data_IF_517859025736
#
_entry.id   IF_517859025736
#
_cell.length_a   1.000
_cell.length_b   1.000
_cell.length_c   1.000
_cell.angle_alpha   90.00
_cell.angle_beta   90.00
_cell.angle_gamma   90.00
#
_symmetry.space_group_name_H-M   'P 1'
#
loop_
_entity.id
_entity.type
_entity.pdbx_description
1 polymer ?
#
# COMPACT_ATOMS: atom_id res chain seq x y z
N UNK A 1 9.47 8.25 -6.11
CA UNK A 1 9.92 9.27 -6.76
C UNK A 1 10.03 11.04 -6.53
N UNK A 2 10.54 12.03 -6.90
CA UNK A 2 10.27 13.34 -6.57
C UNK A 2 9.35 13.77 -7.28
N UNK A 3 8.54 14.68 -7.00
CA UNK A 3 7.68 15.53 -7.18
C UNK A 3 7.44 16.79 -6.55
N UNK A 4 7.29 17.56 -7.86
CA UNK A 4 7.05 19.13 -7.33
C UNK A 4 5.32 19.29 -7.44
N UNK A 5 4.90 19.67 -6.78
CA UNK A 5 3.55 20.19 -6.75
C UNK A 5 2.99 21.64 -6.61
N UNK A 6 2.57 22.40 -7.58
CA UNK A 6 2.24 24.06 -7.30
C UNK A 6 0.53 24.12 -7.65
N UNK A 7 -0.06 24.50 -6.46
CA UNK A 7 -1.48 24.91 -6.34
C UNK A 7 -2.10 25.78 -7.29
N UNK A 8 -2.53 26.24 -8.51
CA UNK A 8 -2.06 27.31 -9.08
C UNK A 8 -3.72 28.04 -9.20
N UNK A 9 -4.51 27.47 -8.48
CA UNK A 9 -5.76 27.87 -8.69
C UNK A 9 -6.63 27.39 -7.53
N UNK A 10 -7.75 27.66 -6.68
CA UNK A 10 -8.65 27.44 -6.09
C UNK A 10 -8.32 26.68 -4.56
N UNK A 11 -9.00 25.58 -3.83
CA UNK A 11 -8.51 25.21 -2.62
C UNK A 11 -8.93 23.63 -2.54
N UNK A 12 -7.78 22.78 -1.66
CA UNK A 12 -7.82 21.37 -1.94
C UNK A 12 -7.83 21.38 -0.39
N UNK A 13 -8.06 19.71 -0.05
CA UNK A 13 -7.56 19.52 0.65
C UNK A 13 -6.79 18.34 0.70
N UNK A 14 -5.72 18.24 1.37
CA UNK A 14 -4.47 16.99 1.05
C UNK A 14 -4.25 16.31 2.34
N UNK A 15 -4.45 15.43 2.15
CA UNK A 15 -3.55 14.12 3.39
C UNK A 15 -2.71 13.13 2.83
N UNK A 16 -1.54 13.10 3.36
CA UNK A 16 -0.57 12.42 2.95
C UNK A 16 0.15 11.96 3.95
N UNK A 17 1.16 11.09 3.27
CA UNK A 17 1.82 9.55 4.40
C UNK A 17 3.27 9.67 3.49
N UNK A 18 3.97 9.01 4.89
CA UNK A 18 5.26 8.36 4.91
C UNK A 18 5.20 6.84 5.33
N UNK A 19 6.25 5.54 4.36
CA UNK A 19 6.05 4.18 5.25
C UNK A 19 7.17 4.53 6.03
N UNK A 20 6.59 3.94 7.48
CA UNK A 20 7.19 4.00 8.31
C UNK A 20 8.11 2.21 8.51
N UNK A 21 9.58 1.90 8.36
CA UNK A 21 10.40 1.04 8.35
C UNK A 21 10.17 0.24 8.93
N UNK A 22 9.64 -0.60 8.72
CA UNK A 22 9.62 -2.31 9.66
C UNK A 22 10.70 -3.26 9.28
N UNK A 23 11.32 -3.57 9.31
CA UNK A 23 12.26 -5.18 9.01
C UNK A 23 11.31 -5.98 9.08
N UNK A 24 11.84 -5.97 7.54
CA UNK A 24 10.57 -7.56 7.12
C UNK A 24 10.73 -8.90 7.79
N UNK A 25 9.35 -9.26 8.71
CA UNK A 25 8.79 -10.39 9.29
C UNK A 25 9.64 -11.60 8.75
N UNK A 26 10.18 -11.83 7.17
CA UNK A 26 10.67 -12.34 6.90
C UNK A 26 12.73 -12.03 7.82
N UNK A 27 12.82 -11.45 7.58
CA UNK A 27 14.24 -11.29 7.81
C UNK A 27 14.66 -11.34 9.64
N UNK A 28 13.38 -11.23 10.34
CA UNK A 28 13.26 -11.88 12.06
C UNK A 28 13.16 -13.02 11.72
N UNK A 29 12.48 -14.23 11.43
CA UNK A 29 12.06 -15.48 11.05
C UNK A 29 13.57 -16.13 10.83
N UNK A 30 13.90 -16.32 12.31
CA UNK A 30 15.13 -17.47 12.39
C UNK A 30 14.57 -18.96 12.06
N UNK A 31 15.11 -19.93 11.90
CA UNK A 31 14.47 -21.18 11.29
C UNK A 31 14.00 -21.94 12.18
N UNK A 32 13.50 -21.74 13.03
CA UNK A 32 12.43 -22.22 14.42
C UNK A 32 10.70 -21.85 14.45
N UNK A 33 10.80 -20.93 13.65
CA UNK A 33 9.06 -20.52 13.43
C UNK A 33 8.16 -20.31 12.16
N UNK A 34 8.90 -21.72 11.98
CA UNK A 34 7.65 -21.80 10.65
C UNK A 34 6.49 -22.72 11.24
N UNK A 35 6.40 -22.78 12.42
CA UNK A 35 5.42 -23.53 12.92
C UNK A 35 4.51 -22.38 13.51
N UNK A 36 4.58 -21.07 14.26
CA UNK A 36 3.97 -19.98 14.44
C UNK A 36 3.37 -19.17 12.59
N UNK A 37 4.23 -19.38 11.66
CA UNK A 37 3.55 -18.50 10.46
C UNK A 37 2.68 -19.89 10.00
N UNK A 38 2.39 -21.23 9.95
CA UNK A 38 1.40 -21.81 9.34
C UNK A 38 0.27 -22.12 10.18
N UNK A 39 0.48 -21.74 11.77
CA UNK A 39 -0.39 -21.74 12.61
C UNK A 39 -1.72 -20.08 12.87
N UNK A 40 -0.42 -19.27 12.58
CA UNK A 40 -1.20 -18.02 11.57
C UNK A 40 -2.14 -17.69 10.25
N UNK A 41 -1.43 -18.47 9.44
CA UNK A 41 -2.40 -18.38 7.89
C UNK A 41 -3.57 -19.58 8.60
N UNK A 42 -3.56 -20.60 9.35
CA UNK A 42 -4.84 -21.41 9.79
C UNK A 42 -5.94 -20.68 10.72
N UNK A 43 -5.95 -19.90 11.21
CA UNK A 43 -6.48 -19.23 11.81
C UNK A 43 -7.24 -18.12 11.17
N UNK A 44 -6.82 -17.67 9.88
CA UNK A 44 -7.64 -16.03 9.63
C UNK A 44 -8.15 -16.66 8.08
N UNK A 45 -8.15 -18.41 8.04
CA UNK A 45 -8.84 -19.00 6.90
C UNK A 45 -10.07 -19.61 7.17
N UNK A 46 -10.50 -19.62 9.10
CA UNK A 46 -11.40 -20.40 9.58
C UNK A 46 -11.80 -21.77 9.19
N UNK A 47 -10.58 -22.85 9.33
CA UNK A 47 -10.30 -23.93 9.28
C UNK A 47 -10.14 -24.65 10.22
N UNK A 48 -10.90 -25.65 10.81
CA UNK A 48 -10.54 -26.32 12.24
C UNK A 48 -9.32 -27.25 12.10
N UNK A 49 -8.33 -27.05 13.07
CA UNK A 49 -6.88 -27.91 13.05
C UNK A 49 -7.51 -28.81 14.39
N UNK A 50 -6.85 -30.20 13.82
CA UNK A 50 -6.61 -31.03 14.59
C UNK A 50 -5.07 -31.68 14.74
N UNK A 51 -4.26 -31.59 15.99
CA UNK A 51 -2.99 -31.90 15.49
C UNK A 51 -2.82 -32.92 16.32
N UNK A 52 -2.26 -34.26 15.52
CA UNK A 52 -1.84 -34.80 16.34
C UNK A 52 -0.16 -35.45 16.21
N UNK A 53 0.55 -35.60 16.89
CA UNK A 53 2.02 -35.96 17.15
C UNK A 53 2.62 -36.20 15.60
N UNK A 54 3.54 -34.62 15.81
CA UNK A 54 4.87 -34.29 14.95
C UNK A 54 5.01 -34.82 13.44
N UNK A 55 3.89 -35.07 12.87
CA UNK A 55 3.93 -34.78 11.10
C UNK A 55 1.99 -34.37 10.82
N UNK A 56 2.66 -33.56 10.24
CA UNK A 56 1.85 -32.64 9.46
C UNK A 56 0.92 -33.72 8.34
N UNK A 57 -0.19 -33.73 8.12
CA UNK A 57 -0.54 -34.08 7.18
C UNK A 57 -2.21 -33.29 6.74
N UNK A 58 -2.26 -33.11 5.86
CA UNK A 58 -3.65 -32.49 5.19
C UNK A 58 -4.55 -33.54 4.79
N UNK A 59 -5.24 -33.47 5.30
CA UNK A 59 -7.07 -34.45 5.09
C UNK A 59 -7.92 -33.43 4.53
N UNK A 60 -8.55 -33.16 3.40
CA UNK A 60 -9.48 -33.06 2.87
C UNK A 60 -10.69 -33.58 3.20
N UNK A 61 -12.02 -33.36 4.02
CA UNK A 61 -12.89 -34.30 3.79
C UNK A 61 -13.69 -33.98 2.02
N UNK A 62 -13.96 -34.73 1.36
CA UNK A 62 -14.36 -34.43 0.32
C UNK A 62 -14.33 -33.16 -1.13
N UNK A 63 -13.10 -33.56 -1.53
CA UNK A 63 -13.14 -34.07 -3.08
C UNK A 63 -12.11 -34.21 -3.53
N UNK A 64 -12.42 -35.25 -4.82
CA UNK A 64 -11.67 -36.17 -5.74
C UNK A 64 -9.91 -35.39 -6.05
N UNK A 65 -9.45 -36.31 -5.27
CA UNK A 65 -7.70 -36.67 -5.64
C UNK A 65 -7.53 -36.44 -7.34
N UNK A 66 -7.26 -35.48 -7.83
CA UNK A 66 -6.34 -34.90 -8.79
C UNK A 66 -5.68 -33.80 -8.52
N UNK A 67 -4.27 -33.84 -8.34
CA UNK A 67 -2.75 -33.25 -8.84
C UNK A 67 -3.11 -31.77 -9.12
N UNK A 68 -2.91 -31.04 -8.20
CA UNK A 68 -2.12 -29.46 -8.46
C UNK A 68 -1.14 -29.29 -6.87
N UNK A 69 0.31 -30.29 -7.29
CA UNK A 69 1.25 -30.14 -7.30
C UNK A 69 1.97 -28.70 -8.02
N UNK A 70 1.47 -27.93 -6.97
CA UNK A 70 2.21 -26.14 -7.27
C UNK A 70 2.75 -25.77 -6.26
N UNK A 71 4.15 -24.96 -6.90
CA UNK A 71 5.27 -25.38 -5.46
C UNK A 71 4.98 -24.17 -4.46
N UNK A 72 4.93 -24.54 -3.65
CA UNK A 72 4.87 -23.45 -2.12
C UNK A 72 5.05 -22.76 -1.91
N UNK A 73 5.04 -21.96 -2.43
CA UNK A 73 6.29 -20.07 -2.62
C UNK A 73 5.46 -19.37 -3.26
N UNK A 74 4.23 -20.28 -4.36
CA UNK A 74 3.53 -18.92 -5.40
C UNK A 74 2.28 -18.19 -4.52
N UNK A 75 1.59 -19.69 -3.30
CA UNK A 75 0.78 -19.31 -2.67
C UNK A 75 0.85 -17.97 -1.41
N UNK A 76 2.35 -18.24 -0.79
CA UNK A 76 2.74 -17.28 0.28
C UNK A 76 3.03 -16.08 -0.38
N UNK A 77 3.93 -15.59 -1.80
CA UNK A 77 3.50 -14.40 -2.23
C UNK A 77 2.50 -13.52 -2.51
N UNK A 78 1.56 -14.04 -2.56
CA UNK A 78 0.28 -13.36 -3.07
C UNK A 78 -0.69 -12.86 -1.65
N UNK A 79 -0.39 -13.61 -0.50
CA UNK A 79 -1.22 -13.77 0.81
C UNK A 79 -0.40 -12.39 1.75
N UNK A 80 0.64 -12.25 1.25
CA UNK A 80 1.93 -11.21 2.02
C UNK A 80 1.12 -10.16 1.11
N UNK A 81 1.17 -9.75 0.27
CA UNK A 81 0.67 -8.67 -0.53
C UNK A 81 -0.90 -7.78 -0.23
N UNK A 82 -1.60 -8.29 0.61
CA UNK A 82 -2.52 -8.00 1.30
C UNK A 82 -2.28 -7.36 2.31
N UNK A 83 -0.95 -7.74 3.13
CA UNK A 83 -1.30 -6.63 4.63
C UNK A 83 -1.09 -5.68 4.17
N UNK A 84 -1.89 -4.87 5.43
CA UNK A 84 -1.73 -3.06 5.59
C UNK A 84 -0.43 -2.74 6.26
N UNK A 85 0.33 -1.93 5.38
CA UNK A 85 1.15 -1.84 5.61
C UNK A 85 1.24 -0.26 6.40
N UNK A 86 2.16 -0.11 7.79
CA UNK A 86 2.15 1.01 8.24
C UNK A 86 2.87 2.29 8.12
N UNK A 87 1.76 3.20 8.13
CA UNK A 87 2.37 4.70 7.77
C UNK A 87 2.21 5.77 8.44
N UNK A 88 3.17 6.73 8.50
CA UNK A 88 3.07 8.26 9.12
C UNK A 88 2.12 9.20 8.56
N UNK A 89 1.39 9.98 8.97
CA UNK A 89 0.62 10.93 8.97
C UNK A 89 1.67 12.27 8.73
N UNK A 90 1.94 12.46 7.42
CA UNK A 90 2.63 13.98 7.12
C UNK A 90 2.42 15.65 7.36
N UNK A 91 1.15 15.36 6.91
CA UNK A 91 -0.04 16.39 6.20
C UNK A 91 -1.42 15.88 6.21
N UNK A 92 -2.12 16.51 7.09
CA UNK A 92 -3.80 17.00 6.68
C UNK A 92 -4.04 18.15 6.95
N UNK A 93 -4.16 18.73 6.03
CA UNK A 93 -4.97 20.05 5.99
C UNK A 93 -5.54 20.94 4.68
N UNK A 94 -5.89 22.09 4.31
CA UNK A 94 -6.21 22.63 3.37
C UNK A 94 -5.04 23.53 2.69
N UNK A 95 -4.77 23.21 1.87
CA UNK A 95 -4.34 24.43 0.72
C UNK A 95 -4.75 25.27 0.27
N UNK A 96 -4.40 26.72 -0.07
CA UNK A 96 -4.98 27.43 -1.24
C UNK A 96 -3.91 28.21 -1.65
N UNK A 97 -4.19 28.07 -3.19
CA UNK A 97 -3.72 28.76 -4.30
C UNK A 97 -2.78 30.21 -3.94
N UNK A 98 -2.14 30.52 -3.97
CA UNK A 98 -0.76 29.67 -4.62
C UNK A 98 0.26 28.70 -3.97
N UNK A 99 -0.21 27.57 -3.71
CA UNK A 99 0.94 26.92 -2.90
C UNK A 99 1.89 26.16 -3.59
N UNK A 100 2.87 25.50 -2.70
CA UNK A 100 3.90 24.59 -3.37
C UNK A 100 4.37 23.65 -2.83
N UNK A 101 4.41 22.37 -3.09
CA UNK A 101 4.63 21.31 -2.07
C UNK A 101 5.64 20.31 -3.03
N UNK A 102 6.86 19.68 -2.12
CA UNK A 102 7.72 18.99 -2.31
C UNK A 102 7.75 17.54 -1.94
N UNK A 103 7.53 16.37 -2.44
CA UNK A 103 8.07 14.82 -1.91
C UNK A 103 8.74 14.19 -2.63
N UNK A 104 9.54 12.91 -2.11
CA UNK A 104 10.63 12.67 -2.07
C UNK A 104 10.01 11.02 -2.19
N UNK A 105 11.08 10.33 -2.54
CA UNK A 105 11.06 8.86 -2.40
C UNK A 105 10.56 8.11 -1.15
N UNK A 106 11.07 8.22 -0.12
CA UNK A 106 11.14 8.19 1.44
C UNK A 106 10.90 9.07 2.08
N UNK A 107 10.18 10.04 1.80
CA UNK A 107 9.88 11.16 2.86
C UNK A 107 9.04 12.38 2.12
N UNK A 108 8.20 13.17 2.79
CA UNK A 108 7.58 14.10 2.42
C UNK A 108 6.39 14.53 1.92
N UNK A 109 5.54 12.85 2.36
CA UNK A 109 4.11 12.68 2.09
C UNK A 109 4.10 11.73 0.67
N UNK A 110 5.17 10.72 0.77
CA UNK A 110 4.61 9.77 -0.82
C UNK A 110 3.50 9.26 -1.46
N UNK A 111 2.71 8.63 0.21
CA UNK A 111 1.55 8.46 -0.57
C UNK A 111 0.52 9.79 -0.24
N UNK A 112 0.34 10.08 -1.32
CA UNK A 112 -1.05 11.34 -1.06
C UNK A 112 -2.28 11.25 -1.38
N UNK A 113 -3.32 12.12 -0.84
CA UNK A 113 -4.69 12.17 -1.58
C UNK A 113 -4.91 13.37 -1.60
N UNK A 114 -5.55 14.20 -2.75
CA UNK A 114 -5.67 15.72 -2.96
C UNK A 114 -7.87 15.65 -3.04
N UNK A 115 -8.31 16.55 -2.16
CA UNK A 115 -9.21 16.38 -2.13
C UNK A 115 -9.98 17.65 -2.65
N UNK A 116 -10.41 18.31 -3.87
CA UNK A 116 -11.17 19.42 -4.37
C UNK A 116 -12.04 19.80 -3.21
N UNK A 117 -12.23 20.91 -2.74
CA UNK A 117 -12.76 22.19 -2.13
C UNK A 117 -13.65 23.32 -2.95
N UNK A 118 -12.61 23.36 -3.86
CA UNK A 118 -13.26 24.77 -5.25
C UNK A 118 -12.66 23.94 -6.43
N UNK A 119 -12.83 24.65 -7.55
CA UNK A 119 -12.15 23.93 -8.57
C UNK A 119 -11.17 24.66 -8.51
N UNK A 120 -10.08 23.38 -9.00
CA UNK A 120 -8.72 23.86 -8.45
C UNK A 120 -7.69 23.29 -9.77
N UNK A 121 -6.27 23.88 -9.94
CA UNK A 121 -5.58 22.92 -10.96
C UNK A 121 -4.27 23.27 -10.24
N UNK A 122 -4.02 21.83 -10.15
CA UNK A 122 -2.67 21.43 -9.51
C UNK A 122 -1.51 21.12 -11.05
N UNK A 123 -0.04 21.60 -10.65
CA UNK A 123 0.72 21.57 -11.60
C UNK A 123 2.09 21.28 -11.00
N UNK A 124 2.44 19.47 -11.57
CA UNK A 124 2.94 18.53 -11.01
C UNK A 124 4.16 18.17 -12.10
N UNK A 125 5.31 18.20 -11.83
CA UNK A 125 6.86 18.22 -12.62
C UNK A 125 7.28 16.65 -11.65
N UNK A 126 7.11 15.68 -12.47
CA UNK A 126 7.92 14.36 -11.69
C UNK A 126 8.92 14.42 -12.25
N UNK A 127 9.90 13.34 -11.63
CA UNK A 127 11.12 13.13 -11.28
C UNK A 127 11.51 12.00 -10.88
N UNK A 128 11.67 10.27 -11.53
CA UNK A 128 11.17 10.63 -12.80
C UNK A 128 9.87 10.27 -12.99
N UNK A 129 8.74 10.23 -14.50
CA UNK A 129 7.83 10.23 -14.54
C UNK A 129 7.49 8.61 -14.37
N UNK A 130 6.30 8.05 -14.25
CA UNK A 130 5.90 6.99 -14.08
C UNK A 130 5.99 5.90 -15.42
N UNK A 131 6.55 5.00 -15.24
CA UNK A 131 7.23 3.37 -16.53
C UNK A 131 6.31 2.73 -16.04
N UNK A 132 5.19 1.63 -16.72
CA UNK A 132 5.32 0.37 -16.03
C UNK A 132 6.72 -0.46 -16.27
N UNK A 133 6.95 -0.13 -17.52
CA UNK A 133 8.21 -1.20 -18.09
C UNK A 133 9.18 -1.05 -16.87
N UNK A 134 9.63 -0.27 -16.14
CA UNK A 134 11.23 0.44 -15.51
C UNK A 134 10.32 -0.23 -13.75
N UNK A 135 9.25 -0.48 -13.82
CA UNK A 135 8.78 -1.29 -12.34
C UNK A 135 8.24 0.15 -11.63
N UNK A 136 7.71 1.41 -11.84
CA UNK A 136 7.31 2.48 -11.25
C UNK A 136 5.84 2.54 -12.01
N UNK A 137 4.84 1.99 -11.98
CA UNK A 137 3.88 1.88 -11.96
C UNK A 137 2.54 2.88 -10.35
N UNK A 138 1.62 3.19 -10.77
CA UNK A 138 0.99 4.10 -9.85
C UNK A 138 0.12 3.18 -9.38
N UNK A 139 0.73 2.79 -7.50
CA UNK A 139 -0.19 2.16 -6.97
C UNK A 139 -1.41 2.88 -5.79
N UNK A 140 -2.18 2.50 -5.68
CA UNK A 140 -3.35 3.27 -4.95
C UNK A 140 -3.72 2.30 -3.34
N UNK A 141 -4.10 3.02 -2.59
CA UNK A 141 -4.28 3.16 -1.20
C UNK A 141 -4.98 3.48 -0.98
N UNK A 142 -5.56 2.58 0.44
CA UNK A 142 -6.98 3.28 1.40
C UNK A 142 -6.35 3.04 2.99
N UNK A 143 -6.76 3.84 3.94
CA UNK A 143 -6.92 3.07 5.47
C UNK A 143 -7.55 1.62 5.30
N UNK A 144 -6.84 0.57 6.23
CA UNK A 144 -6.75 -0.53 6.39
C UNK A 144 -8.75 -0.27 7.48
N UNK A 145 -9.45 -1.23 7.09
CA UNK A 145 -10.46 -1.43 8.02
C UNK A 145 -9.82 -2.43 9.68
N UNK A 146 -8.84 -3.01 9.37
CA UNK A 146 -8.78 -3.37 10.27
C UNK A 146 -7.68 -2.19 11.77
N UNK A 147 -8.31 -2.19 12.46
CA UNK A 147 -7.79 -1.17 13.93
C UNK A 147 -5.87 -1.07 13.62
N UNK A 148 -5.70 -2.74 14.26
CA UNK A 148 -4.41 -3.14 14.24
C UNK A 148 -4.28 -4.50 13.45
N UNK A 149 -3.84 -4.81 12.56
CA UNK A 149 -3.05 -5.98 11.43
C UNK A 149 -2.47 -6.26 13.02
N UNK A 150 -2.20 -8.32 12.13
CA UNK A 150 -1.36 -8.78 13.24
C UNK A 150 0.62 -8.44 12.70
N UNK A 151 1.04 -6.69 12.94
CA UNK A 151 2.14 -7.03 12.61
C UNK A 151 2.77 -6.33 14.16
N UNK A 152 3.71 -6.71 14.75
CA UNK A 152 4.65 -6.35 15.63
C UNK A 152 5.13 -4.94 15.53
N UNK A 153 4.92 -3.62 15.93
CA UNK A 153 5.47 -2.74 15.63
C UNK A 153 6.92 -2.53 16.49
N UNK A 154 7.95 -2.07 16.28
CA UNK A 154 9.43 -1.46 16.61
C UNK A 154 8.67 -1.14 18.27
N UNK A 155 8.89 -1.21 19.36
CA UNK A 155 8.67 -0.29 20.71
C UNK A 155 8.92 0.83 20.53
N UNK A 156 9.32 1.64 19.93
CA UNK A 156 9.99 2.95 19.83
C UNK A 156 9.26 3.31 18.53
N UNK A 157 8.27 2.89 18.14
CA UNK A 157 6.94 3.71 17.63
C UNK A 157 5.53 3.50 18.26
N UNK A 158 4.89 5.27 18.63
CA UNK A 158 3.98 5.24 19.56
C UNK A 158 2.57 4.22 18.18
N UNK A 159 1.84 3.38 18.34
CA UNK A 159 0.82 2.70 17.72
C UNK A 159 -0.34 3.89 17.67
N UNK A 160 -0.37 4.87 18.70
CA UNK A 160 -1.42 5.38 17.88
C UNK A 160 -1.01 6.62 17.06
N UNK A 161 0.30 6.67 16.23
CA UNK A 161 0.39 7.67 15.57
C UNK A 161 0.45 6.57 14.44
N UNK A 162 0.44 5.43 14.23
CA UNK A 162 0.58 4.60 13.06
C UNK A 162 -1.20 4.65 12.47
N UNK A 163 -1.17 4.67 10.89
CA UNK A 163 -1.89 4.22 10.19
C UNK A 163 -2.06 3.60 9.38
N UNK A 164 -2.67 2.33 9.15
CA UNK A 164 -2.80 1.58 8.48
C UNK A 164 -3.11 1.77 6.70
N UNK A 165 -2.12 1.34 6.19
CA UNK A 165 -2.76 1.61 4.79
C UNK A 165 -2.47 -0.05 3.70
N UNK A 166 -3.67 -0.18 3.16
CA UNK A 166 -3.51 -1.15 2.30
C UNK A 166 -3.73 -0.90 0.63
N UNK A 167 -3.10 -2.06 0.40
CA UNK A 167 -2.64 -1.51 -1.65
C UNK A 167 -4.56 -1.92 -1.77
N UNK A 168 -5.05 -1.67 -3.11
CA UNK A 168 -6.05 -1.88 -3.75
C UNK A 168 -6.07 -3.09 -4.62
N UNK A 169 -7.11 -3.90 -3.99
CA UNK A 169 -6.26 -4.97 -5.51
C UNK A 169 -6.37 -4.56 -6.81
N UNK A 170 -5.76 -5.16 -7.58
CA UNK A 170 -5.93 -5.18 -8.99
C UNK A 170 -4.71 -3.95 -9.56
N UNK A 171 -4.12 -2.70 -8.81
CA UNK A 171 -3.73 -1.43 -8.61
C UNK A 171 -4.80 -0.51 -9.40
N UNK A 172 -6.03 -0.88 -9.58
CA UNK A 172 -6.66 -0.02 -9.70
C UNK A 172 -7.22 1.11 -9.09
N UNK A 173 -7.41 2.31 -9.65
CA UNK A 173 -7.89 3.34 -8.25
C UNK A 173 -9.69 3.29 -8.44
N UNK A 174 -10.49 3.66 -6.80
CA UNK A 174 -11.38 3.50 -6.88
C UNK A 174 -12.69 3.82 -7.76
N UNK A 175 -13.43 2.99 -8.15
CA UNK A 175 -14.83 3.25 -8.34
C UNK A 175 -15.30 4.62 -9.29
N UNK A 176 -15.25 4.84 -10.06
CA UNK A 176 -15.76 6.42 -10.42
C UNK A 176 -14.51 7.49 -10.46
N UNK A 177 -13.26 6.73 -10.07
CA UNK A 177 -11.91 7.65 -10.78
C UNK A 177 -11.72 7.81 -11.99
N UNK A 178 -11.78 8.97 -12.60
CA UNK A 178 -11.71 9.17 -14.04
C UNK A 178 -10.68 9.80 -14.33
N UNK A 179 -9.40 9.53 -14.95
CA UNK A 179 -8.70 11.13 -15.90
C UNK A 179 -8.52 11.04 -16.87
N UNK A 180 -9.35 12.28 -17.48
CA UNK A 180 -9.14 12.30 -19.06
C UNK A 180 -8.00 13.25 -19.07
N UNK A 181 -7.44 12.77 -20.64
CA UNK A 181 -6.11 13.30 -21.10
C UNK A 181 -6.91 14.61 -21.96
N UNK A 182 -6.47 15.56 -21.70
CA UNK A 182 -6.65 17.10 -22.60
C UNK A 182 -5.65 17.38 -23.23
N UNK A 183 -5.70 18.13 -24.31
CA UNK A 183 -4.72 18.93 -25.11
C UNK A 183 -4.34 20.19 -24.85
N UNK A 184 -2.71 20.78 -24.03
CA UNK A 184 -2.28 21.47 -24.02
C UNK A 184 -2.72 22.61 -24.55
N UNK A 185 -3.58 23.74 -24.57
CA UNK A 185 -3.61 25.15 -25.48
C UNK A 185 -2.91 26.43 -24.52
N UNK A 186 -1.85 26.15 -23.56
CA UNK A 186 -1.25 27.29 -23.65
C UNK A 186 0.08 27.84 -24.24
N UNK A 187 1.18 28.39 -23.99
CA UNK A 187 2.26 29.10 -24.28
C UNK A 187 3.19 28.26 -24.82
N UNK A 188 3.53 27.95 -26.59
CA UNK A 188 4.44 27.02 -26.63
C UNK A 188 6.00 26.15 -26.20
N UNK A 189 5.95 25.52 -25.25
CA UNK A 189 7.20 25.23 -24.17
C UNK A 189 7.95 24.88 -25.62
N UNK A 190 9.36 25.33 -25.89
CA UNK A 190 10.34 24.72 -26.58
C UNK A 190 11.00 24.38 -25.59
N UNK A 191 11.91 23.23 -25.91
CA UNK A 191 13.04 22.42 -25.49
C UNK A 191 14.34 22.83 -25.59
#
# INVERSE_FOLDING_TARGET
>A
MTVLSKLLYGKLHVESYDWIDIADPLDQLQGNDIQHAIIYLCFSLNYEMTIYHNFLFYIPCNLSIKTLLLPSYVVSLNLLQLVARPSKLVRDCEMSAPETTILYPDRGGNIHTFRAITPCALFDVLSPPYSAEEGRDCSYFRKSLLKEPPVVLPSEIDSSEVVWLEELEDHLPPEGFVVARGLYKGPVIRR
#
